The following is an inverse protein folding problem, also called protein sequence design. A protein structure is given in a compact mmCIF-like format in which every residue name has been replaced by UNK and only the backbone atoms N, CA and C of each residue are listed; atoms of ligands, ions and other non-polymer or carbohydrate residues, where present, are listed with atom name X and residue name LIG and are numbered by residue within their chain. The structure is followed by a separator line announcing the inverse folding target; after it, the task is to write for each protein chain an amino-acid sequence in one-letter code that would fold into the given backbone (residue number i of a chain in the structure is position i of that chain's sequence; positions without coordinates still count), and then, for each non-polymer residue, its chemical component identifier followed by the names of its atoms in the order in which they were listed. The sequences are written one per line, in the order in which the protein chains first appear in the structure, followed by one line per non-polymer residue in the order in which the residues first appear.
data_IF_666261374627
#
_entry.id   IF_666261374627
#
_cell.length_a   1.000
_cell.length_b   1.000
_cell.length_c   1.000
_cell.angle_alpha   90.00
_cell.angle_beta   90.00
_cell.angle_gamma   90.00
#
_symmetry.space_group_name_H-M   'P 1'
#
loop_
_entity.id
_entity.type
_entity.pdbx_description
1 polymer ?
#
# COMPACT_ATOMS: atom_id res chain seq x y z
N UNK A 1 5.83 -6.11 -15.07
CA UNK A 1 4.56 -6.92 -15.31
C UNK A 1 3.76 -6.38 -14.01
N UNK A 2 4.12 -6.44 -12.99
CA UNK A 2 2.92 -6.06 -12.01
C UNK A 2 2.77 -4.77 -11.43
N UNK A 3 3.79 -3.70 -11.51
CA UNK A 3 3.84 -2.50 -11.39
C UNK A 3 2.71 -1.88 -12.65
N UNK A 4 2.60 -2.43 -13.69
CA UNK A 4 2.35 -2.08 -15.18
C UNK A 4 0.57 -2.37 -14.91
N UNK A 5 -0.05 -3.78 -14.19
CA UNK A 5 -1.36 -3.81 -14.25
C UNK A 5 -1.90 -3.43 -13.06
N UNK A 6 -0.46 -3.15 -11.90
CA UNK A 6 -1.12 -2.15 -10.78
C UNK A 6 -1.95 -0.89 -11.54
N UNK A 7 -1.18 0.03 -12.57
CA UNK A 7 -1.27 1.11 -12.89
C UNK A 7 -2.40 1.30 -13.96
N UNK A 8 -2.59 0.32 -14.64
CA UNK A 8 -3.82 -0.18 -15.58
C UNK A 8 -5.08 0.04 -14.60
N UNK A 9 -5.06 -1.11 -13.85
CA UNK A 9 -6.38 -1.30 -12.72
C UNK A 9 -6.69 0.12 -12.07
N UNK A 10 -5.46 0.48 -11.59
CA UNK A 10 -5.62 2.33 -10.52
C UNK A 10 -5.69 3.33 -11.57
N UNK A 11 -5.43 2.95 -13.02
CA UNK A 11 -5.75 4.40 -13.95
C UNK A 11 -4.80 5.66 -13.52
N UNK A 12 -3.64 4.95 -13.15
CA UNK A 12 -2.38 6.07 -12.41
C UNK A 12 -1.66 6.00 -13.75
N UNK A 13 -2.40 7.81 -13.93
CA UNK A 13 -1.90 8.22 -14.98
C UNK A 13 -1.85 10.00 -14.52
N UNK A 14 -0.64 10.83 -15.12
CA UNK A 14 -0.81 11.90 -14.57
C UNK A 14 -2.37 12.93 -14.97
N UNK A 15 -2.77 13.25 -14.41
CA UNK A 15 -4.42 14.47 -14.72
C UNK A 15 -4.14 15.49 -15.89
N UNK A 16 -2.89 15.51 -16.27
CA UNK A 16 -3.00 16.91 -17.39
C UNK A 16 -2.16 16.39 -18.58
N UNK A 17 -0.92 15.62 -18.10
CA UNK A 17 -0.01 15.10 -19.27
C UNK A 17 -0.44 14.02 -19.70
N UNK A 18 -1.42 13.16 -19.41
CA UNK A 18 -1.67 11.07 -19.41
C UNK A 18 -0.63 10.63 -19.19
N UNK A 19 1.24 11.14 -18.83
CA UNK A 19 2.20 10.41 -18.52
C UNK A 19 1.95 9.26 -17.50
N UNK A 20 1.92 7.86 -17.76
CA UNK A 20 2.43 6.73 -17.07
C UNK A 20 2.68 6.72 -15.82
N UNK A 21 2.71 6.37 -14.60
CA UNK A 21 2.97 6.70 -12.97
C UNK A 21 3.68 4.93 -13.20
N UNK A 22 4.96 5.29 -12.53
CA UNK A 22 5.16 3.93 -12.30
C UNK A 22 4.34 3.65 -10.81
N UNK A 23 4.23 2.03 -10.63
CA UNK A 23 3.88 1.94 -9.52
C UNK A 23 4.38 0.50 -9.09
N UNK A 24 3.61 -0.30 -8.10
CA UNK A 24 4.79 -1.09 -7.33
C UNK A 24 4.15 -1.75 -5.75
N UNK A 25 4.52 -2.45 -5.30
CA UNK A 25 4.09 -2.96 -4.34
C UNK A 25 4.12 -1.80 -3.11
N UNK A 26 3.92 -2.60 -1.92
CA UNK A 26 3.99 -0.57 -0.77
C UNK A 26 4.81 -0.92 -0.46
N UNK A 27 5.68 -0.30 -0.04
CA UNK A 27 6.98 0.23 0.43
C UNK A 27 7.16 0.39 1.89
N UNK A 28 7.34 -0.41 3.16
CA UNK A 28 7.06 -0.33 4.44
C UNK A 28 8.17 0.33 5.13
N UNK A 29 9.18 0.07 4.54
CA UNK A 29 10.27 1.02 5.20
C UNK A 29 10.06 2.52 4.45
N UNK A 30 9.84 2.52 3.69
CA UNK A 30 9.52 4.33 3.23
C UNK A 30 8.52 4.84 4.13
N UNK A 31 7.39 4.02 4.14
CA UNK A 31 6.15 4.43 5.06
C UNK A 31 6.12 4.33 6.48
N UNK A 32 7.23 4.04 6.85
CA UNK A 32 7.86 3.94 8.15
C UNK A 32 8.77 4.92 8.83
N UNK A 33 9.21 5.69 7.63
CA UNK A 33 10.24 6.77 7.51
C UNK A 33 9.14 8.12 7.60
N UNK A 34 8.18 7.87 6.65
CA UNK A 34 7.77 9.13 6.26
C UNK A 34 6.65 9.11 7.52
N UNK A 35 5.84 8.12 8.10
CA UNK A 35 5.22 8.36 9.29
C UNK A 35 5.90 9.12 10.68
N UNK A 36 6.99 9.09 10.49
CA UNK A 36 8.43 9.01 11.68
C UNK A 36 8.45 10.54 11.34
N UNK A 37 8.87 11.04 10.13
CA UNK A 37 9.49 12.43 9.77
C UNK A 37 8.06 13.36 10.05
N UNK A 38 6.56 13.63 9.51
CA UNK A 38 6.29 13.74 9.36
C UNK A 38 5.14 14.25 10.52
N UNK A 39 5.49 12.92 11.69
CA UNK A 39 4.50 13.19 12.79
C UNK A 39 3.00 12.50 12.13
N UNK A 40 2.62 11.12 11.30
CA UNK A 40 1.51 11.01 11.09
C UNK A 40 0.55 10.19 12.13
N UNK A 41 -0.89 10.42 12.46
CA UNK A 41 -1.12 9.79 13.60
C UNK A 41 -2.34 8.46 12.93
N UNK A 42 -2.20 9.05 11.26
CA UNK A 42 -3.26 8.15 10.64
C UNK A 42 -3.22 7.87 9.53
N UNK A 43 -3.47 6.73 8.95
CA UNK A 43 -3.25 6.28 7.34
C UNK A 43 -4.57 6.32 6.59
N UNK A 44 -4.74 6.73 5.76
CA UNK A 44 -5.72 7.08 4.42
C UNK A 44 -4.75 6.16 3.67
N UNK A 45 -5.28 4.83 3.12
CA UNK A 45 -5.84 3.85 2.35
C UNK A 45 -6.93 4.17 1.13
N UNK A 46 -6.24 4.13 -0.12
CA UNK A 46 -7.13 4.37 -1.43
C UNK A 46 -6.40 3.44 -2.18
N UNK A 47 -7.48 3.51 -2.92
CA UNK A 47 -7.88 2.32 -4.29
C UNK A 47 -7.83 0.47 -3.57
N UNK A 48 -8.29 0.63 -2.39
CA UNK A 48 -8.00 -1.31 -2.47
C UNK A 48 -8.89 -1.63 -3.31
N UNK A 49 -9.77 -1.81 -4.03
CA UNK A 49 -10.35 -2.44 -5.18
C UNK A 49 -9.61 -2.73 -5.98
N UNK A 50 -8.68 -1.86 -6.48
CA UNK A 50 -7.91 -2.43 -7.76
C UNK A 50 -6.44 -3.70 -7.14
N UNK A 51 -6.69 -4.27 -5.72
CA UNK A 51 -5.69 -5.34 -5.71
C UNK A 51 -7.09 -6.66 -5.77
N UNK A 52 -8.30 -6.30 -6.09
CA UNK A 52 -9.14 -7.60 -6.00
C UNK A 52 -8.74 -8.27 -7.31
N UNK A 53 -9.04 -9.64 -7.19
CA UNK A 53 -8.72 -10.88 -8.24
C UNK A 53 -6.84 -10.97 -8.09
N UNK A 54 -6.31 -10.66 -7.40
CA UNK A 54 -4.83 -10.53 -7.53
C UNK A 54 -4.45 -11.82 -6.91
N UNK A 55 -3.67 -12.64 -7.35
CA UNK A 55 -3.45 -13.98 -6.88
C UNK A 55 -2.84 -14.09 -5.02
N UNK A 56 -1.80 -13.03 -5.44
CA UNK A 56 -0.59 -12.78 -3.40
C UNK A 56 -0.43 -11.42 -4.01
N UNK A 57 -0.39 -10.53 -2.56
CA UNK A 57 -0.03 -9.53 -2.71
C UNK A 57 1.38 -9.08 -1.87
N UNK A 58 2.43 -8.46 -2.01
CA UNK A 58 3.45 -7.91 -1.30
C UNK A 58 3.83 -6.67 -0.81
N UNK A 59 4.52 -7.11 0.43
CA UNK A 59 5.01 -5.62 1.19
C UNK A 59 6.39 -5.79 1.27
N UNK A 60 7.10 -4.41 0.88
CA UNK A 60 8.94 -4.24 0.85
C UNK A 60 8.78 -4.51 2.25
N UNK A 61 9.70 -4.88 3.32
CA UNK A 61 9.70 -4.68 4.37
C UNK A 61 11.14 -4.17 4.59
N UNK A 62 11.97 -4.67 3.86
CA UNK A 62 13.52 -4.25 3.97
C UNK A 62 13.87 -4.25 3.04
N UNK A 63 15.59 -3.64 2.53
CA UNK A 63 16.24 -4.14 1.69
C UNK A 63 17.39 -4.45 2.01
N UNK A 64 17.94 -5.37 0.79
CA UNK A 64 19.34 -6.26 0.92
C UNK A 64 19.85 -5.44 0.07
N UNK A 65 21.35 -4.94 0.70
CA UNK A 65 21.96 -3.80 -0.03
C UNK A 65 23.60 -4.60 0.46
N UNK A 66 24.18 -4.63 -0.56
CA UNK A 66 25.45 -5.55 -0.25
C UNK A 66 25.38 -6.91 0.56
N UNK A 67 24.73 -7.88 0.41
CA UNK A 67 24.15 -9.20 1.00
C UNK A 67 24.13 -8.91 2.38
N UNK A 68 23.34 -7.53 2.66
CA UNK A 68 23.29 -7.73 3.86
C UNK A 68 22.08 -7.18 4.48
N UNK A 69 20.46 -7.05 5.16
CA UNK A 69 19.24 -6.63 5.02
C UNK A 69 19.09 -5.66 6.14
N UNK A 70 18.58 -4.23 5.81
CA UNK A 70 18.59 -3.63 6.29
C UNK A 70 16.72 -2.91 6.15
N UNK A 71 16.53 -2.47 7.38
CA UNK A 71 15.17 -1.82 7.72
C UNK A 71 15.45 -0.04 7.51
N UNK A 72 16.10 0.13 6.30
CA UNK A 72 16.87 1.82 6.53
C UNK A 72 17.31 1.65 4.50
N UNK A 73 17.11 2.76 4.12
CA UNK A 73 17.36 2.66 2.70
C UNK A 73 18.39 3.59 2.66
N UNK A 74 19.19 2.97 1.36
CA UNK A 74 20.40 3.57 1.47
C UNK A 74 20.21 5.18 1.41
N UNK A 75 21.16 5.77 1.45
CA UNK A 75 21.48 7.49 1.84
C UNK A 75 21.92 7.84 0.36
N UNK A 76 22.52 7.04 -0.84
CA UNK A 76 22.76 7.53 -2.02
C UNK A 76 22.17 6.76 -3.20
N UNK A 77 22.23 7.52 -4.26
CA UNK A 77 21.95 7.15 -5.50
C UNK A 77 22.19 5.60 -6.32
N UNK A 78 23.61 5.33 -5.83
CA UNK A 78 24.24 3.68 -6.44
C UNK A 78 23.87 2.85 -5.37
N UNK A 79 23.45 3.53 -3.99
CA UNK A 79 23.24 2.39 -3.22
C UNK A 79 21.61 1.67 -3.51
N UNK A 80 20.68 2.82 -4.66
CA UNK A 80 19.82 2.61 -4.82
C UNK A 80 19.62 1.66 -5.90
N UNK A 81 20.22 1.58 -6.81
CA UNK A 81 20.55 0.66 -7.84
C UNK A 81 21.02 -0.37 -7.53
N UNK A 82 21.66 -0.76 -6.50
CA UNK A 82 22.07 -2.10 -6.28
C UNK A 82 21.11 -2.52 -5.21
N UNK A 83 19.78 -1.79 -4.58
CA UNK A 83 19.07 -2.01 -3.59
C UNK A 83 18.10 -3.57 -4.29
N UNK A 84 18.06 -4.59 -3.20
CA UNK A 84 16.99 -5.57 -3.48
C UNK A 84 15.66 -5.26 -2.78
N UNK A 85 14.61 -5.34 -3.37
CA UNK A 85 13.38 -5.35 -1.87
C UNK A 85 13.31 -6.80 -1.87
N UNK A 86 13.14 -6.62 0.06
CA UNK A 86 13.04 -8.10 0.69
C UNK A 86 11.45 -7.82 1.11
N UNK A 87 10.48 -9.06 0.43
CA UNK A 87 9.16 -9.11 0.60
C UNK A 87 8.54 -9.81 1.61
N UNK A 88 7.88 -9.51 2.15
CA UNK A 88 6.54 -10.31 2.60
C UNK A 88 5.44 -10.11 1.97
N UNK A 89 4.94 -11.75 1.77
CA UNK A 89 3.85 -12.41 0.18
C UNK A 89 2.59 -12.25 1.85
N UNK A 90 1.82 -12.22 1.06
CA UNK A 90 0.15 -12.47 1.39
C UNK A 90 -1.02 -12.86 0.25
N UNK A 91 -1.94 -13.49 0.79
CA UNK A 91 -2.73 -14.25 -0.13
C UNK A 91 -3.39 -12.85 -0.41
N UNK A 92 -3.90 -13.22 -1.87
CA UNK A 92 -5.44 -12.19 -2.46
C UNK A 92 -6.79 -12.21 -1.99
N UNK A 93 -7.45 -11.83 -2.68
CA UNK A 93 -8.62 -11.76 -2.16
C UNK A 93 -9.43 -12.30 -3.76
N UNK A 94 -10.74 -12.76 -4.01
CA UNK A 94 -11.41 -12.56 -5.19
C UNK A 94 -12.63 -12.23 -5.19
N UNK A 95 -12.56 -12.22 -3.84
CA UNK A 95 -14.45 -10.89 -3.93
C UNK A 95 -14.50 -9.47 -4.20
N UNK A 96 -14.87 -8.98 -4.85
CA UNK A 96 -15.02 -7.66 -4.63
C UNK A 96 -14.98 -6.75 -3.90
N UNK A 97 -13.80 -5.76 -3.45
CA UNK A 97 -13.56 -5.32 -2.29
C UNK A 97 -14.86 -3.45 -2.79
N UNK A 98 -15.11 -3.18 -4.23
CA UNK A 98 -15.51 -2.16 -4.28
C UNK A 98 -17.25 -1.71 -4.05
N UNK A 99 -16.85 -0.44 -3.22
CA UNK A 99 -18.19 -0.10 -2.78
C UNK A 99 -18.39 -0.44 -1.74
N UNK A 100 -17.49 -0.95 -0.72
CA UNK A 100 -17.69 -1.64 0.61
C UNK A 100 -17.56 -0.50 1.52
N UNK A 101 -18.14 -0.28 2.66
CA UNK A 101 -18.34 1.21 3.29
C UNK A 101 -18.26 0.42 4.54
N UNK A 102 -18.55 -0.44 5.27
CA UNK A 102 -18.03 -1.42 6.40
C UNK A 102 -16.97 -2.40 6.48
N UNK A 103 -16.24 -1.98 7.64
CA UNK A 103 -14.85 -2.70 7.88
C UNK A 103 -15.15 -4.81 7.47
N UNK A 104 -16.18 -5.04 8.28
CA UNK A 104 -16.75 -6.90 9.09
C UNK A 104 -17.10 -7.34 7.49
N UNK A 105 -17.62 -6.06 6.32
CA UNK A 105 -17.90 -6.71 4.91
C UNK A 105 -16.63 -7.07 3.94
N UNK A 106 -15.27 -6.61 4.35
CA UNK A 106 -14.30 -6.91 3.47
C UNK A 106 -13.54 -8.45 3.52
N UNK A 107 -13.20 -9.04 2.72
CA UNK A 107 -12.72 -10.34 2.39
C UNK A 107 -11.87 -10.59 3.62
N UNK A 108 -11.73 -11.45 4.27
CA UNK A 108 -10.48 -11.97 5.67
C UNK A 108 -9.62 -12.01 5.12
N UNK A 109 -9.05 -11.98 3.58
CA UNK A 109 -7.77 -11.85 3.48
C UNK A 109 -7.19 -10.67 3.25
N UNK A 110 -8.08 -9.42 2.54
CA UNK A 110 -8.24 -8.09 2.63
C UNK A 110 -7.72 -7.38 3.72
N UNK A 111 -8.91 -7.82 4.93
CA UNK A 111 -8.78 -7.00 6.46
C UNK A 111 -7.44 -7.93 6.92
N UNK A 112 -6.84 -8.99 6.66
CA UNK A 112 -5.75 -8.95 7.14
C UNK A 112 -4.42 -8.59 6.29
N UNK A 113 -4.47 -8.30 5.42
CA UNK A 113 -3.51 -7.65 4.38
C UNK A 113 -3.48 -6.19 5.14
N UNK A 114 -4.55 -5.21 5.34
CA UNK A 114 -4.57 -4.19 5.84
C UNK A 114 -4.07 -4.22 7.37
N UNK A 115 -4.53 -4.77 7.96
CA UNK A 115 -3.95 -5.12 9.47
C UNK A 115 -2.21 -5.68 9.63
N UNK A 116 -1.91 -6.34 8.61
CA UNK A 116 -0.43 -6.39 9.03
C UNK A 116 0.36 -5.08 8.65
N UNK A 117 -0.24 -4.20 7.15
CA UNK A 117 -0.02 -2.57 7.11
C UNK A 117 0.18 -1.88 7.70
N UNK A 118 -0.83 -1.97 9.09
CA UNK A 118 -1.17 -0.78 10.13
C UNK A 118 0.06 -1.55 11.32
N UNK A 119 0.17 -2.81 11.34
CA UNK A 119 1.09 -3.57 12.17
C UNK A 119 2.52 -2.92 11.78
N UNK A 120 2.99 -3.47 10.49
CA UNK A 120 4.19 -3.23 10.06
C UNK A 120 4.40 -1.86 9.88
N UNK A 121 3.57 -0.88 9.55
CA UNK A 121 3.87 0.83 9.79
C UNK A 121 4.19 1.33 10.66
N UNK A 122 3.68 0.57 12.19
CA UNK A 122 3.26 1.33 13.15
C UNK A 122 2.23 2.45 13.33
N UNK A 123 1.53 2.91 12.51
CA UNK A 123 0.50 3.50 12.36
C UNK A 123 -0.65 3.14 12.16
N UNK A 124 -2.13 3.57 12.91
CA UNK A 124 -3.18 3.14 12.95
C UNK A 124 -3.52 3.17 11.22
N UNK A 125 -4.49 2.33 10.83
CA UNK A 125 -5.55 2.73 9.58
C UNK A 125 -6.60 3.89 10.40
N UNK A 126 -7.19 4.77 9.61
CA UNK A 126 -7.86 6.16 9.84
C UNK A 126 -9.30 5.63 8.79
N UNK A 127 -8.77 5.88 7.43
CA UNK A 127 -9.70 5.44 6.47
C UNK A 127 -9.42 4.95 5.24
N UNK A 128 -10.34 3.71 4.61
CA UNK A 128 -9.51 3.00 3.66
C UNK A 128 -11.06 3.36 2.43
N UNK A 129 -10.32 3.66 0.96
CA UNK A 129 -11.47 4.04 0.04
C UNK A 129 -11.45 2.29 -0.92
N UNK A 130 -12.49 2.38 -1.11
CA UNK A 130 -13.27 1.44 -2.17
C UNK A 130 -13.67 1.28 -3.11
N UNK A 131 -13.18 2.54 -3.72
CA UNK A 131 -13.73 3.23 -4.98
C UNK A 131 -13.53 4.51 -4.90
N UNK A 132 -13.46 5.00 -6.48
CA UNK A 132 -13.51 6.63 -7.15
C UNK A 132 -14.61 7.42 -6.47
N UNK A 133 -15.17 6.90 -6.01
CA UNK A 133 -16.38 7.79 -4.97
C UNK A 133 -16.50 7.84 -3.74
N UNK A 134 -16.57 9.53 -3.29
CA UNK A 134 -16.47 9.78 -1.93
C UNK A 134 -17.18 8.88 -0.72
N UNK A 135 -18.24 8.35 -0.67
CA UNK A 135 -18.96 7.19 -0.20
C UNK A 135 -18.25 5.85 -0.39
N UNK A 136 -18.03 5.19 -0.91
CA UNK A 136 -16.85 4.35 -1.31
C UNK A 136 -15.81 4.37 -0.41
N UNK A 137 -16.05 4.54 0.91
CA UNK A 137 -14.82 4.98 1.86
C UNK A 137 -15.61 4.07 3.45
N UNK A 138 -14.45 3.48 4.21
CA UNK A 138 -14.62 2.38 5.67
C UNK A 138 -13.77 4.22 6.22
N UNK A 139 -14.64 4.50 7.42
CA UNK A 139 -13.97 5.25 8.35
C UNK A 139 -13.81 4.57 9.53
N UNK A 140 -12.71 4.05 9.66
CA UNK A 140 -12.15 3.55 11.17
C UNK A 140 -12.13 4.15 12.28
N UNK A 141 -11.10 5.54 12.32
CA UNK A 141 -11.04 6.77 13.05
C UNK A 141 -11.18 7.96 11.95
N UNK A 142 -12.18 8.53 12.98
CA UNK A 142 -12.19 10.20 12.63
C UNK A 142 -11.17 10.75 12.85
N UNK A 143 -10.83 11.21 11.77
CA UNK A 143 -9.31 11.91 12.24
C UNK A 143 -9.41 13.29 12.46
N UNK A 144 -10.72 13.93 12.38
CA UNK A 144 -11.14 15.05 13.14
C UNK A 144 -11.95 15.19 14.53
N UNK A 145 -11.64 13.96 14.93
CA UNK A 145 -12.21 13.92 16.42
C UNK A 145 -11.55 14.12 17.50
#
# INVERSE_FOLDING_TARGET
ETGEDIRKRGQEFGATTGRPRRCGWIDIVALKRAVAINGISGLCITKLDILDGMPSLKMCIAYKYHGKQSEYAPLDAQGWDQCEPVYLEFPGWNESTAGITEWEKLPPAARAYLRALEELSGCPLAIVSTGPDRDATIILQDPFA
#
